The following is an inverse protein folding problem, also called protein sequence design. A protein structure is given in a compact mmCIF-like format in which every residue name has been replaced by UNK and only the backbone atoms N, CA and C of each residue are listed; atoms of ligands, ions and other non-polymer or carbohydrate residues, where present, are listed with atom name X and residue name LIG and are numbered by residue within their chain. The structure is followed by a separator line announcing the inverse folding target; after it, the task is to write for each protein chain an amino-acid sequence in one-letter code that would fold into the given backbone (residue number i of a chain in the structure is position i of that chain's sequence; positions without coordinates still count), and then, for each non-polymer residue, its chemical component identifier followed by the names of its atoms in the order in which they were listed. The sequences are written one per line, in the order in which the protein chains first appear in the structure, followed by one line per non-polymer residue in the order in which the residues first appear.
data_IF_759276789684
#
_entry.id   IF_759276789684
#
_cell.length_a   1.000
_cell.length_b   1.000
_cell.length_c   1.000
_cell.angle_alpha   90.00
_cell.angle_beta   90.00
_cell.angle_gamma   90.00
#
_symmetry.space_group_name_H-M   'P 1'
#
loop_
_entity.id
_entity.type
_entity.pdbx_description
1 polymer ?
#
# COMPACT_ATOMS: atom_id res chain seq x y z
N UNK A 1 29.33 -43.33 45.39
CA UNK A 1 29.74 -44.20 46.04
C UNK A 1 30.21 -45.28 45.02
N UNK A 2 31.37 -45.41 44.58
CA UNK A 2 31.95 -46.88 44.35
C UNK A 2 31.45 -47.56 42.79
N UNK A 3 31.98 -48.25 41.81
CA UNK A 3 33.61 -48.92 41.88
C UNK A 3 33.93 -49.12 40.75
N UNK A 4 35.21 -48.85 40.28
CA UNK A 4 36.08 -48.96 38.86
C UNK A 4 36.52 -50.43 39.71
N UNK A 5 36.73 -51.45 38.17
CA UNK A 5 37.66 -52.70 37.97
C UNK A 5 37.75 -53.09 36.36
N UNK A 6 38.37 -52.17 35.37
CA UNK A 6 39.57 -52.44 35.18
C UNK A 6 40.07 -54.18 35.13
N UNK A 7 40.68 -54.91 33.84
CA UNK A 7 41.53 -55.95 33.21
C UNK A 7 41.52 -55.75 31.69
N UNK A 8 42.87 -55.03 31.34
CA UNK A 8 43.82 -55.72 30.95
C UNK A 8 43.81 -57.03 30.26
N UNK A 9 44.43 -57.71 29.06
CA UNK A 9 46.10 -57.15 28.90
C UNK A 9 45.97 -57.96 27.53
N UNK A 10 47.01 -56.92 26.21
CA UNK A 10 47.99 -58.01 25.65
C UNK A 10 47.50 -57.47 23.69
N UNK A 11 48.09 -56.56 22.68
CA UNK A 11 49.48 -56.92 23.06
C UNK A 11 50.03 -57.82 21.34
N UNK A 12 49.53 -57.39 20.44
CA UNK A 12 50.47 -57.53 19.09
C UNK A 12 50.49 -56.92 18.03
N UNK A 13 51.00 -56.11 17.53
CA UNK A 13 52.39 -55.90 16.77
C UNK A 13 51.28 -56.70 15.39
N UNK A 14 51.99 -56.37 14.24
CA UNK A 14 52.91 -55.38 13.59
C UNK A 14 52.48 -55.47 11.99
N UNK A 15 52.06 -54.34 10.70
CA UNK A 15 52.69 -54.61 10.05
C UNK A 15 52.19 -53.04 9.10
N UNK A 16 53.18 -52.25 8.70
CA UNK A 16 52.53 -51.07 7.69
C UNK A 16 52.30 -51.62 5.95
N UNK A 17 51.51 -50.93 5.50
CA UNK A 17 51.88 -51.09 4.09
C UNK A 17 50.81 -49.82 3.42
N UNK A 18 51.62 -48.39 3.44
CA UNK A 18 51.49 -47.28 2.86
C UNK A 18 51.23 -47.06 1.50
N UNK A 19 50.49 -47.18 0.99
CA UNK A 19 49.93 -46.45 -0.46
C UNK A 19 49.23 -45.57 -0.57
N UNK A 20 50.05 -44.64 -0.71
CA UNK A 20 49.41 -43.24 -1.39
C UNK A 20 48.50 -43.12 -2.39
N UNK A 21 47.68 -42.57 -2.91
CA UNK A 21 46.89 -42.25 -3.99
C UNK A 21 45.95 -41.57 -3.68
N UNK A 22 46.36 -40.18 -3.92
CA UNK A 22 46.19 -39.06 -3.82
C UNK A 22 45.10 -39.00 -5.24
N UNK A 23 43.76 -38.96 -4.89
CA UNK A 23 42.45 -37.90 -6.31
C UNK A 23 41.85 -37.37 -5.12
N UNK A 24 42.30 -35.65 -5.41
CA UNK A 24 41.35 -34.76 -5.13
C UNK A 24 40.25 -34.23 -6.35
N UNK A 25 39.34 -34.64 -6.03
CA UNK A 25 38.48 -34.11 -7.00
C UNK A 25 37.13 -34.54 -6.46
N UNK A 26 36.05 -33.44 -6.39
CA UNK A 26 35.42 -32.18 -6.84
C UNK A 26 34.20 -32.04 -6.14
N UNK A 27 33.69 -30.81 -5.92
CA UNK A 27 32.77 -30.65 -4.91
C UNK A 27 31.35 -31.16 -5.29
N UNK A 28 30.21 -31.30 -4.53
CA UNK A 28 28.94 -32.00 -4.19
C UNK A 28 28.20 -30.46 -4.86
N UNK A 29 28.83 -30.61 -5.71
CA UNK A 29 27.83 -29.53 -6.57
C UNK A 29 26.20 -30.12 -6.41
N UNK A 30 25.73 -29.27 -5.55
CA UNK A 30 23.85 -29.62 -4.92
C UNK A 30 23.40 -28.58 -6.33
N UNK A 31 23.24 -29.54 -7.54
CA UNK A 31 22.03 -28.89 -8.48
C UNK A 31 21.10 -28.00 -7.93
N UNK A 32 20.91 -26.65 -7.45
CA UNK A 32 20.35 -25.70 -7.48
C UNK A 32 19.60 -25.59 -9.23
N UNK A 33 18.23 -26.76 -9.18
CA UNK A 33 17.36 -26.09 -9.93
C UNK A 33 16.36 -24.49 -9.98
N UNK A 34 17.57 -23.41 -9.95
CA UNK A 34 17.28 -22.55 -10.69
C UNK A 34 15.95 -23.09 -11.56
N UNK A 35 14.75 -22.30 -12.23
CA UNK A 35 14.26 -22.66 -12.75
C UNK A 35 15.00 -21.69 -13.98
N UNK A 36 15.29 -22.50 -15.50
CA UNK A 36 15.78 -22.10 -16.72
C UNK A 36 14.64 -20.87 -17.06
N UNK A 37 14.98 -19.75 -16.85
CA UNK A 37 14.18 -18.78 -17.82
C UNK A 37 13.08 -19.07 -18.93
N UNK A 38 12.32 -19.29 -18.98
CA UNK A 38 11.56 -19.54 -20.30
C UNK A 38 11.95 -18.45 -21.66
N UNK A 39 13.24 -18.57 -22.03
CA UNK A 39 12.88 -17.69 -23.05
C UNK A 39 11.70 -17.83 -24.27
N UNK A 40 11.53 -16.96 -24.46
CA UNK A 40 10.18 -17.14 -25.61
C UNK A 40 9.01 -15.90 -25.33
N UNK A 41 9.01 -15.28 -24.14
CA UNK A 41 8.01 -14.16 -23.94
C UNK A 41 8.35 -12.83 -24.25
N UNK A 42 7.90 -12.21 -24.80
CA UNK A 42 7.65 -10.52 -25.64
C UNK A 42 7.03 -10.14 -24.46
N UNK A 43 7.77 -9.04 -23.58
CA UNK A 43 6.96 -7.89 -23.53
C UNK A 43 6.13 -6.68 -24.56
N UNK A 44 5.23 -6.29 -24.24
CA UNK A 44 4.40 -6.21 -24.92
C UNK A 44 4.84 -4.48 -23.97
N UNK A 45 4.61 -3.49 -24.99
CA UNK A 45 3.95 -1.73 -24.81
C UNK A 45 2.70 -1.57 -24.65
N UNK A 46 1.95 -1.09 -23.62
CA UNK A 46 1.00 -1.38 -23.12
C UNK A 46 0.29 -0.06 -22.87
N UNK A 47 -0.76 0.60 -23.08
CA UNK A 47 -0.88 2.07 -23.39
C UNK A 47 -1.82 1.56 -21.43
N UNK A 48 -1.43 2.59 -20.92
CA UNK A 48 -1.97 3.14 -19.35
C UNK A 48 -2.94 3.96 -19.70
N UNK A 49 -4.24 4.00 -19.14
CA UNK A 49 -4.95 4.77 -19.04
C UNK A 49 -4.35 5.79 -17.92
N UNK A 50 -4.73 7.04 -18.08
CA UNK A 50 -4.20 8.49 -17.32
C UNK A 50 -5.68 8.34 -16.37
N UNK A 51 -5.45 7.84 -15.09
CA UNK A 51 -7.11 7.79 -14.30
C UNK A 51 -6.66 8.96 -13.30
N UNK A 52 -5.81 9.74 -13.25
CA UNK A 52 -5.83 10.87 -12.16
C UNK A 52 -7.01 11.78 -11.88
N UNK A 53 -8.13 11.80 -12.83
CA UNK A 53 -9.29 12.49 -12.99
C UNK A 53 -10.35 11.90 -12.48
N UNK A 54 -10.21 10.83 -12.15
CA UNK A 54 -11.21 9.77 -11.30
C UNK A 54 -11.38 10.08 -9.79
N UNK A 55 -11.73 11.30 -9.44
CA UNK A 55 -11.57 11.49 -7.80
C UNK A 55 -13.44 11.56 -7.72
N UNK A 56 -14.20 10.57 -7.62
CA UNK A 56 -15.85 10.29 -7.37
C UNK A 56 -15.76 9.88 -6.14
N UNK A 57 -16.75 10.39 -5.45
CA UNK A 57 -16.99 10.52 -4.03
C UNK A 57 -18.22 9.40 -3.71
N UNK A 58 -17.66 8.39 -2.71
CA UNK A 58 -18.17 7.25 -2.33
C UNK A 58 -20.44 6.77 -2.62
N UNK A 59 -20.23 6.29 -3.40
CA UNK A 59 -21.57 5.20 -3.94
C UNK A 59 -20.31 3.58 -3.26
N UNK A 60 -20.88 2.43 -2.44
CA UNK A 60 -20.77 1.25 -2.18
C UNK A 60 -20.42 0.92 -3.79
N UNK A 61 -19.22 0.24 -3.97
CA UNK A 61 -18.66 -0.20 -5.20
C UNK A 61 -20.05 -1.53 -5.54
N UNK A 62 -20.99 -1.46 -6.28
CA UNK A 62 -21.57 -2.90 -6.82
C UNK A 62 -21.13 -4.15 -6.25
N UNK A 63 -19.65 -4.07 -6.72
CA UNK A 63 -18.94 -5.21 -6.52
C UNK A 63 -17.34 -4.62 -5.25
N UNK A 64 -17.51 -5.24 -4.57
CA UNK A 64 -16.02 -4.96 -3.72
C UNK A 64 -15.18 -5.91 -3.82
N UNK A 65 -15.26 -7.16 -4.44
CA UNK A 65 -14.38 -8.13 -4.50
C UNK A 65 -13.19 -7.37 -5.44
N UNK A 66 -12.29 -8.37 -5.70
CA UNK A 66 -10.98 -8.23 -6.41
C UNK A 66 -11.12 -8.88 -7.99
N UNK A 67 -11.04 -7.54 -8.58
CA UNK A 67 -11.65 -7.82 -10.27
C UNK A 67 -10.37 -7.65 -11.03
N UNK A 68 -10.06 -9.23 -11.95
CA UNK A 68 -9.07 -9.49 -12.99
C UNK A 68 -10.06 -9.09 -14.36
N UNK A 69 -9.89 -8.67 -15.38
CA UNK A 69 -10.63 -8.54 -16.63
C UNK A 69 -9.93 -8.26 -17.66
N UNK A 70 -10.53 -9.15 -18.46
CA UNK A 70 -10.02 -9.24 -20.31
C UNK A 70 -11.18 -8.50 -20.85
N UNK A 71 -11.68 -7.72 -21.57
CA UNK A 71 -12.20 -6.59 -21.67
C UNK A 71 -12.06 -6.50 -23.76
N UNK A 72 -12.98 -6.89 -24.16
CA UNK A 72 -12.76 -7.06 -25.87
C UNK A 72 -13.99 -6.78 -25.84
N UNK A 73 -14.97 -5.76 -25.62
CA UNK A 73 -15.92 -4.97 -26.09
C UNK A 73 -16.47 -3.99 -25.32
N UNK A 74 -17.11 -2.94 -25.74
CA UNK A 74 -17.34 -1.93 -25.34
C UNK A 74 -18.30 -1.70 -24.02
N UNK A 75 -19.83 -3.02 -23.96
CA UNK A 75 -20.74 -3.05 -23.16
C UNK A 75 -19.56 -3.48 -21.69
N UNK A 76 -18.64 -4.54 -21.60
CA UNK A 76 -17.95 -4.92 -20.87
C UNK A 76 -17.10 -3.73 -20.26
N UNK A 77 -16.53 -3.12 -20.94
CA UNK A 77 -15.66 -2.17 -20.61
C UNK A 77 -16.60 -0.78 -19.62
N UNK A 78 -17.80 -0.21 -20.37
CA UNK A 78 -18.66 0.50 -19.60
C UNK A 78 -19.04 0.04 -17.95
N UNK A 79 -19.56 -1.61 -18.04
CA UNK A 79 -19.82 -1.97 -17.24
C UNK A 79 -18.84 -1.84 -15.80
N UNK A 80 -17.49 -2.73 -16.50
CA UNK A 80 -16.31 -2.46 -15.90
C UNK A 80 -16.06 -0.94 -14.82
N UNK A 81 -16.14 0.09 -15.69
CA UNK A 81 -15.61 1.65 -15.77
C UNK A 81 -16.60 2.31 -14.39
N UNK A 82 -17.98 1.62 -15.06
CA UNK A 82 -19.11 2.14 -13.95
C UNK A 82 -19.17 1.44 -12.19
N UNK A 83 -18.21 0.59 -12.22
CA UNK A 83 -17.91 -0.31 -11.23
C UNK A 83 -17.23 0.40 -10.37
N UNK A 84 -16.11 1.16 -11.08
CA UNK A 84 -15.03 1.75 -10.54
C UNK A 84 -15.36 3.37 -10.14
N UNK A 85 -16.55 4.07 -10.88
CA UNK A 85 -16.83 5.28 -10.55
C UNK A 85 -18.06 5.09 -9.22
N UNK A 86 -17.58 5.92 -8.06
CA UNK A 86 -19.11 6.83 -7.07
C UNK A 86 -20.04 6.81 -7.79
N UNK A 87 -19.19 7.81 -8.51
CA UNK A 87 -20.94 9.09 -9.57
C UNK A 87 -20.84 9.05 -10.84
N UNK A 88 -21.56 7.88 -11.24
CA UNK A 88 -22.09 7.86 -13.22
C UNK A 88 -21.64 8.97 -13.65
N UNK A 89 -21.91 10.41 -13.27
CA UNK A 89 -21.80 11.84 -13.82
C UNK A 89 -20.17 12.70 -13.43
N UNK A 90 -19.59 12.05 -12.17
CA UNK A 90 -18.29 12.19 -12.33
C UNK A 90 -17.13 11.42 -12.58
N UNK A 91 -17.31 10.30 -12.62
CA UNK A 91 -16.51 9.21 -13.52
C UNK A 91 -16.36 9.35 -14.67
N UNK A 92 -16.71 10.42 -15.08
CA UNK A 92 -16.69 10.47 -16.83
C UNK A 92 -16.96 9.12 -18.01
N UNK A 93 -17.28 9.05 -19.57
CA UNK A 93 -17.14 8.62 -20.23
C UNK A 93 -16.26 7.49 -19.50
N UNK A 94 -16.35 6.20 -19.81
CA UNK A 94 -14.77 5.58 -19.91
C UNK A 94 -13.78 5.88 -21.43
N UNK A 95 -12.60 6.26 -21.44
CA UNK A 95 -12.08 6.07 -22.69
C UNK A 95 -12.44 5.54 -23.78
N UNK A 96 -12.59 6.06 -25.13
CA UNK A 96 -13.05 5.49 -25.98
C UNK A 96 -11.41 4.62 -26.82
N UNK A 97 -12.09 3.53 -26.80
CA UNK A 97 -11.44 1.86 -27.33
C UNK A 97 -11.88 1.48 -28.73
N UNK A 98 -11.05 1.08 -29.78
CA UNK A 98 -11.29 0.62 -31.08
C UNK A 98 -11.52 -0.48 -30.74
N UNK A 99 -11.98 -1.57 -30.28
CA UNK A 99 -12.33 -2.92 -29.90
C UNK A 99 -12.51 -3.38 -31.25
N UNK A 100 -12.73 -3.18 -32.11
CA UNK A 100 -12.37 -3.84 -33.14
C UNK A 100 -10.31 -4.49 -34.03
N UNK A 101 -9.80 -3.30 -32.85
CA UNK A 101 -8.05 -3.63 -32.81
C UNK A 101 -7.13 -3.97 -31.71
N UNK A 102 -7.99 -3.31 -30.52
CA UNK A 102 -7.49 -2.92 -29.91
C UNK A 102 -8.47 -3.92 -28.47
N UNK A 103 -8.02 -4.42 -27.14
CA UNK A 103 -8.74 -5.18 -25.90
C UNK A 103 -8.03 -4.35 -24.71
N UNK A 104 -8.84 -4.54 -23.61
CA UNK A 104 -8.49 -3.79 -22.32
C UNK A 104 -8.32 -4.78 -21.45
N UNK A 105 -7.18 -4.59 -20.41
CA UNK A 105 -6.87 -5.41 -19.26
C UNK A 105 -6.82 -4.50 -18.02
N UNK A 106 -8.20 -4.74 -17.24
CA UNK A 106 -8.32 -3.82 -15.91
C UNK A 106 -8.32 -5.14 -14.94
N UNK A 107 -7.61 -4.24 -13.39
CA UNK A 107 -7.57 -5.21 -12.55
C UNK A 107 -8.03 -4.32 -11.47
N UNK A 108 -8.61 -4.49 -10.26
CA UNK A 108 -8.71 -3.68 -9.24
C UNK A 108 -9.17 -4.45 -7.79
N UNK A 109 -8.38 -4.01 -6.61
CA UNK A 109 -8.50 -4.66 -5.57
C UNK A 109 -9.63 -4.89 -4.97
N UNK A 110 -9.99 -5.17 -4.26
CA UNK A 110 -11.36 -5.09 -2.98
C UNK A 110 -10.82 -3.86 -2.12
N UNK A 111 -11.72 -3.43 -2.04
CA UNK A 111 -12.04 -2.07 -0.84
C UNK A 111 -10.69 -1.99 0.15
N UNK A 112 -9.95 -0.81 0.21
CA UNK A 112 -8.47 -0.93 0.93
C UNK A 112 -8.70 0.21 2.52
N UNK A 113 -8.55 0.34 3.52
CA UNK A 113 -8.53 0.84 4.70
C UNK A 113 -7.67 2.29 4.82
N UNK A 114 -6.90 2.36 3.38
CA UNK A 114 -6.09 3.62 3.31
C UNK A 114 -5.87 4.23 1.99
N UNK A 115 -5.40 5.43 1.70
CA UNK A 115 -4.70 5.84 0.56
C UNK A 115 -3.41 5.25 0.63
N UNK A 116 -2.51 4.33 1.30
CA UNK A 116 -1.66 3.86 1.00
C UNK A 116 -1.31 3.19 0.21
N UNK A 117 -2.56 2.05 -0.51
CA UNK A 117 -2.52 1.22 -1.15
C UNK A 117 -2.55 1.10 -2.80
N UNK A 118 -2.00 0.50 -3.21
CA UNK A 118 -2.01 0.35 -4.83
C UNK A 118 -2.30 -0.80 -5.39
N UNK A 119 -2.19 -1.27 -6.73
CA UNK A 119 -2.03 -2.13 -7.86
C UNK A 119 -1.49 -1.70 -9.02
N UNK A 120 -0.38 -2.04 -9.24
CA UNK A 120 -0.33 -2.09 -10.97
C UNK A 120 -0.56 -3.44 -11.94
N UNK A 121 -0.65 -2.84 -13.05
CA UNK A 121 0.02 -3.77 -13.99
C UNK A 121 1.42 -3.59 -14.74
N UNK A 122 2.47 -4.49 -13.95
CA UNK A 122 3.81 -4.01 -14.26
C UNK A 122 4.17 -4.13 -15.60
N UNK A 123 3.49 -5.62 -16.35
CA UNK A 123 3.68 -5.96 -17.27
C UNK A 123 3.16 -6.63 -18.29
N UNK A 124 2.69 -7.17 -19.45
CA UNK A 124 2.33 -8.24 -20.01
C UNK A 124 3.19 -8.82 -21.13
N UNK A 125 3.37 -10.12 -20.86
CA UNK A 125 4.32 -10.87 -21.42
C UNK A 125 3.52 -11.51 -22.35
N UNK A 126 3.60 -11.35 -23.65
CA UNK A 126 2.81 -12.69 -25.20
C UNK A 126 4.16 -13.79 -24.86
N UNK A 127 3.08 -14.85 -24.84
CA UNK A 127 4.06 -16.21 -25.07
C UNK A 127 3.41 -16.67 -26.35
N UNK A 128 3.87 -18.09 -26.96
CA UNK A 128 3.43 -18.73 -27.94
C UNK A 128 1.79 -19.12 -27.95
N UNK A 129 0.98 -19.72 -26.69
CA UNK A 129 -0.01 -19.84 -25.92
C UNK A 129 -1.03 -19.01 -25.55
N UNK A 130 -0.05 -18.15 -24.91
CA UNK A 130 -0.89 -17.34 -23.79
C UNK A 130 -0.17 -15.99 -23.31
N UNK A 131 -0.93 -15.05 -22.43
CA UNK A 131 -0.13 -13.51 -22.16
C UNK A 131 -0.47 -13.79 -20.71
N UNK A 132 1.06 -13.58 -19.99
CA UNK A 132 0.90 -13.60 -18.76
C UNK A 132 0.84 -11.59 -18.35
N UNK A 133 0.29 -11.43 -17.67
CA UNK A 133 -0.35 -9.98 -16.59
C UNK A 133 0.76 -10.35 -15.59
N UNK A 134 1.33 -9.35 -15.35
CA UNK A 134 2.40 -8.94 -14.15
C UNK A 134 1.33 -8.27 -13.18
N UNK A 135 0.87 -8.54 -12.10
CA UNK A 135 0.11 -7.82 -11.34
C UNK A 135 0.48 -7.51 -9.85
N UNK A 136 0.98 -6.50 -9.57
CA UNK A 136 1.45 -5.85 -8.45
C UNK A 136 0.31 -5.42 -7.23
N UNK A 137 0.09 -5.96 -6.16
CA UNK A 137 -0.82 -4.84 -5.26
C UNK A 137 0.50 -4.52 -4.07
N UNK A 138 0.17 -3.20 -3.81
CA UNK A 138 1.01 -2.63 -2.91
C UNK A 138 1.06 -2.63 -1.91
N UNK A 139 1.26 -2.41 -0.41
CA UNK A 139 0.72 -1.80 0.94
C UNK A 139 1.98 -1.09 1.00
N UNK A 140 1.18 0.21 2.04
CA UNK A 140 2.22 0.49 2.69
C UNK A 140 3.02 0.35 3.81
N UNK A 141 3.95 0.75 4.29
CA UNK A 141 4.86 -0.11 5.58
C UNK A 141 4.30 0.29 6.61
N UNK A 142 4.77 -0.18 7.71
CA UNK A 142 3.70 -0.38 8.70
C UNK A 142 4.66 1.06 9.77
N UNK A 143 4.98 1.65 8.85
CA UNK A 143 5.21 3.10 9.53
C UNK A 143 5.19 4.11 8.93
N UNK A 144 4.28 4.06 7.43
CA UNK A 144 3.36 5.00 7.02
C UNK A 144 2.34 5.25 7.36
N UNK A 145 2.21 7.05 7.29
CA UNK A 145 1.42 8.04 7.88
C UNK A 145 0.63 7.74 6.73
N UNK A 146 -0.52 6.96 6.44
CA UNK A 146 -1.47 7.20 5.57
C UNK A 146 -2.79 7.95 6.24
N UNK A 147 -3.77 8.04 5.53
CA UNK A 147 -5.09 9.14 4.96
C UNK A 147 -5.66 8.03 5.53
N UNK A 148 -6.82 7.51 6.66
CA UNK A 148 -7.65 6.54 6.80
C UNK A 148 -8.84 6.64 5.89
N UNK A 149 -8.88 6.57 4.63
CA UNK A 149 -10.28 6.83 3.94
C UNK A 149 -10.31 4.96 2.80
N UNK A 150 -11.48 4.81 3.21
CA UNK A 150 -11.94 3.28 1.92
C UNK A 150 -10.98 3.99 0.52
N UNK A 151 -10.33 3.20 0.02
CA UNK A 151 -9.99 3.30 -1.21
C UNK A 151 -10.14 2.04 -2.15
N UNK A 152 -10.76 1.80 -3.16
CA UNK A 152 -10.27 0.74 -4.31
C UNK A 152 -9.33 0.93 -5.68
N UNK A 153 -7.92 0.79 -5.18
CA UNK A 153 -7.28 0.83 -6.23
C UNK A 153 -7.45 -0.06 -7.43
N UNK A 154 -7.12 0.36 -8.33
CA UNK A 154 -7.22 0.05 -9.85
C UNK A 154 -6.50 0.34 -11.27
N UNK A 155 -5.92 -0.28 -11.96
CA UNK A 155 -5.31 0.24 -13.29
C UNK A 155 -5.70 -0.62 -14.32
N UNK A 156 -5.61 -0.02 -15.60
CA UNK A 156 -6.19 -0.35 -17.08
C UNK A 156 -5.12 0.09 -17.89
N UNK A 157 -4.51 -1.04 -18.40
CA UNK A 157 -4.15 -1.39 -19.92
C UNK A 157 -4.61 -1.44 -21.04
N UNK A 158 -4.46 -1.34 -22.31
CA UNK A 158 -5.12 -1.01 -23.53
C UNK A 158 -3.91 -1.60 -24.15
N UNK A 159 -4.17 -2.99 -25.29
CA UNK A 159 -3.09 -3.38 -25.99
C UNK A 159 -3.74 -3.96 -27.26
N UNK A 160 -3.25 -4.03 -28.57
CA UNK A 160 -3.75 -4.85 -29.45
C UNK A 160 -4.35 -6.35 -29.30
N UNK A 161 -5.31 -6.56 -30.12
CA UNK A 161 -6.66 -7.78 -29.59
C UNK A 161 -5.56 -9.14 -29.88
N UNK A 162 -6.04 -10.07 -29.09
CA UNK A 162 -5.30 -11.43 -28.66
C UNK A 162 -6.39 -12.32 -28.49
N UNK A 163 -7.57 -12.17 -28.99
CA UNK A 163 -8.32 -13.69 -28.82
C UNK A 163 -8.30 -14.56 -28.81
N UNK A 164 -7.35 -15.16 -29.54
CA UNK A 164 -6.71 -16.56 -29.25
C UNK A 164 -6.04 -17.04 -28.26
N UNK A 165 -5.57 -16.06 -27.39
CA UNK A 165 -4.71 -16.52 -26.41
C UNK A 165 -5.10 -16.53 -24.83
N UNK A 166 -5.58 -17.41 -23.78
CA UNK A 166 -5.37 -17.39 -22.84
C UNK A 166 -4.84 -15.77 -22.16
N UNK A 167 -5.44 -14.93 -20.92
CA UNK A 167 -4.82 -14.60 -20.02
C UNK A 167 -4.60 -14.99 -18.51
N UNK A 168 -2.89 -15.14 -18.40
CA UNK A 168 -2.99 -15.91 -17.03
C UNK A 168 -2.89 -14.70 -16.01
N UNK A 169 -3.35 -14.30 -14.98
CA UNK A 169 -2.45 -13.27 -14.67
C UNK A 169 -1.25 -13.95 -12.84
N UNK A 170 -0.24 -13.02 -13.38
CA UNK A 170 0.63 -13.63 -12.24
C UNK A 170 0.53 -12.16 -11.25
N UNK A 171 0.19 -12.95 -9.86
CA UNK A 171 0.09 -11.67 -8.86
C UNK A 171 1.62 -11.48 -8.17
N UNK A 172 1.70 -10.41 -7.58
CA UNK A 172 2.72 -10.36 -6.78
C UNK A 172 2.48 -9.04 -5.66
N UNK A 173 2.82 -9.18 -4.10
CA UNK A 173 2.73 -8.16 -3.48
C UNK A 173 3.82 -7.52 -2.92
N UNK A 174 3.83 -6.53 -3.24
CA UNK A 174 4.89 -5.04 -2.76
C UNK A 174 4.66 -4.48 -1.44
N UNK A 175 6.13 -4.29 -1.04
CA UNK A 175 5.79 -3.35 0.60
C UNK A 175 5.97 -1.94 0.07
N UNK A 176 5.65 -0.46 -0.18
CA UNK A 176 6.05 0.25 -0.40
C UNK A 176 6.54 1.06 1.41
N UNK A 177 8.14 1.20 0.98
CA UNK A 177 8.83 1.73 2.01
C UNK A 177 8.45 3.15 2.28
N UNK A 178 8.02 3.69 3.28
CA UNK A 178 7.55 5.30 4.10
C UNK A 178 8.95 5.74 3.25
N UNK A 179 8.90 6.77 2.21
CA UNK A 179 10.06 7.26 1.86
C UNK A 179 11.37 6.89 2.45
N UNK A 180 12.54 6.08 1.87
CA UNK A 180 13.89 6.27 3.00
C UNK A 180 14.34 7.11 3.02
N UNK A 181 14.46 8.66 2.05
CA UNK A 181 14.80 9.53 1.85
C UNK A 181 13.94 10.96 2.75
N UNK A 182 13.02 10.77 3.11
CA UNK A 182 12.44 11.86 3.90
C UNK A 182 11.81 11.39 5.15
N UNK A 183 12.66 11.86 6.10
CA UNK A 183 12.19 11.15 7.76
C UNK A 183 11.53 12.04 8.28
N UNK A 184 10.49 11.97 7.98
CA UNK A 184 9.06 12.53 9.07
C UNK A 184 8.93 11.92 9.73
N UNK A 185 8.96 12.62 11.05
CA UNK A 185 8.66 11.92 12.33
C UNK A 185 7.10 12.18 12.88
N UNK A 186 6.59 11.11 13.01
CA UNK A 186 5.22 10.74 13.38
C UNK A 186 4.76 11.66 14.82
N UNK A 187 4.40 12.65 14.88
CA UNK A 187 3.83 12.99 16.67
C UNK A 187 2.34 12.81 16.48
N UNK A 188 1.96 12.28 17.95
CA UNK A 188 1.02 12.36 17.97
C UNK A 188 0.07 13.05 19.53
N UNK A 189 -0.49 13.89 19.18
CA UNK A 189 -1.12 15.24 20.36
C UNK A 189 -2.31 14.66 20.95
N UNK A 190 -2.14 14.04 22.15
CA UNK A 190 -3.33 14.13 22.90
C UNK A 190 -4.58 15.38 23.21
N UNK A 191 -5.48 15.14 22.99
CA UNK A 191 -6.64 16.13 23.58
C UNK A 191 -6.08 16.66 24.57
N UNK A 192 -5.84 17.81 24.86
CA UNK A 192 -5.27 18.91 26.27
C UNK A 192 -3.81 18.36 27.05
N UNK A 193 -3.15 18.03 26.02
CA UNK A 193 -1.74 17.12 26.01
C UNK A 193 -0.90 17.76 25.24
N UNK A 194 0.57 18.11 25.75
CA UNK A 194 1.80 18.67 25.11
C UNK A 194 2.82 17.68 25.16
N UNK A 195 2.77 17.87 23.50
CA UNK A 195 4.67 17.12 22.95
C UNK A 195 5.41 17.64 22.39
N UNK A 196 6.64 17.29 23.10
CA UNK A 196 8.06 18.02 22.69
C UNK A 196 8.61 17.83 21.55
N UNK A 197 8.91 18.36 20.61
CA UNK A 197 9.28 17.67 19.23
C UNK A 197 10.03 18.82 18.31
N UNK A 198 11.11 18.28 17.98
CA UNK A 198 12.37 19.46 17.11
C UNK A 198 12.08 20.72 17.64
N UNK A 199 12.27 20.85 18.97
CA UNK A 199 12.20 21.98 19.71
C UNK A 199 11.49 22.88 19.78
N UNK A 200 9.95 22.39 19.40
CA UNK A 200 9.08 23.12 19.93
C UNK A 200 7.98 22.36 20.67
N UNK A 201 7.52 23.12 21.27
CA UNK A 201 6.44 21.94 22.07
C UNK A 201 4.38 22.49 21.31
N UNK A 202 3.63 21.32 21.15
CA UNK A 202 2.39 21.53 20.32
C UNK A 202 1.38 21.02 21.41
N UNK A 203 0.86 21.71 21.73
CA UNK A 203 -0.73 21.19 22.24
C UNK A 203 -1.89 21.43 21.37
N UNK A 204 -3.02 19.85 21.27
CA UNK A 204 -3.91 19.60 21.17
C UNK A 204 -5.24 20.41 22.09
N UNK A 205 -5.54 21.75 21.58
CA UNK A 205 -6.27 22.64 22.67
C UNK A 205 -7.65 22.66 22.21
N UNK A 206 -7.84 22.50 20.87
CA UNK A 206 -9.58 21.94 20.78
C UNK A 206 -9.55 21.44 19.24
N UNK A 207 -10.37 20.41 18.97
CA UNK A 207 -11.41 19.93 18.05
C UNK A 207 -12.57 20.93 18.11
N UNK A 208 -12.33 21.47 16.59
CA UNK A 208 -13.32 22.73 15.99
C UNK A 208 -13.95 21.54 15.16
N UNK A 209 -14.00 20.65 14.56
CA UNK A 209 -14.68 20.97 13.70
C UNK A 209 -14.36 18.76 13.52
N UNK A 210 -15.14 18.15 13.23
CA UNK A 210 -15.09 16.33 13.29
C UNK A 210 -15.90 15.79 11.75
N UNK A 211 -15.86 16.51 10.72
CA UNK A 211 -17.06 16.16 9.53
C UNK A 211 -16.14 14.55 8.93
N UNK A 212 -15.07 14.12 9.70
CA UNK A 212 -14.58 12.83 8.62
C UNK A 212 -15.97 12.14 8.48
N UNK A 213 -15.50 11.72 7.31
CA UNK A 213 -16.04 10.08 7.07
C UNK A 213 -16.39 9.47 7.76
N UNK A 214 -16.92 8.57 8.22
CA UNK A 214 -16.89 7.32 8.89
C UNK A 214 -16.70 6.14 8.50
N UNK A 215 -15.81 5.06 8.82
CA UNK A 215 -14.90 4.27 7.90
C UNK A 215 -15.94 3.35 7.52
N UNK A 216 -16.73 3.29 7.96
CA UNK A 216 -17.72 2.22 7.10
C UNK A 216 -19.44 3.06 6.79
N UNK A 217 -19.31 4.54 6.47
CA UNK A 217 -20.05 5.19 5.82
C UNK A 217 -20.16 5.07 4.44
N UNK A 218 -21.45 5.82 3.80
CA UNK A 218 -20.90 5.92 2.50
C UNK A 218 -21.05 7.30 2.17
N UNK A 219 -19.75 7.92 1.48
CA UNK A 219 -19.30 9.21 2.04
C UNK A 219 -19.24 9.95 0.65
N UNK A 220 -20.24 10.98 0.45
CA UNK A 220 -20.30 12.18 -0.85
C UNK A 220 -18.94 12.84 -1.33
N UNK A 221 -18.59 13.22 0.35
CA UNK A 221 -17.17 13.91 0.69
C UNK A 221 -16.05 13.76 1.46
N UNK A 222 -14.65 13.31 0.90
CA UNK A 222 -13.29 13.17 1.81
C UNK A 222 -13.27 13.53 3.35
N UNK A 223 -14.24 14.03 4.07
CA UNK A 223 -14.36 14.74 4.89
C UNK A 223 -13.48 15.93 5.52
N UNK A 224 -13.74 16.19 6.41
CA UNK A 224 -12.73 17.14 7.44
C UNK A 224 -12.82 16.66 8.85
N UNK A 225 -10.79 17.05 9.17
CA UNK A 225 -10.93 17.54 11.02
C UNK A 225 -10.49 18.67 10.77
N UNK A 226 -11.23 19.60 11.65
CA UNK A 226 -10.33 20.78 12.19
C UNK A 226 -9.99 20.46 13.50
N UNK A 227 -8.53 21.42 13.92
CA UNK A 227 -8.18 21.41 15.28
C UNK A 227 -7.57 22.20 15.30
N UNK A 228 -7.22 22.80 17.05
CA UNK A 228 -6.57 24.26 17.14
C UNK A 228 -5.82 23.28 17.75
N UNK A 229 -4.58 23.92 17.32
CA UNK A 229 -2.67 23.14 17.81
C UNK A 229 -2.19 24.74 18.39
N UNK A 230 -1.52 24.51 19.77
CA UNK A 230 -0.81 25.46 20.40
C UNK A 230 0.44 25.10 19.84
N UNK A 231 1.33 25.70 19.05
CA UNK A 231 2.79 26.05 19.10
C UNK A 231 3.51 26.93 19.57
N UNK A 232 4.88 26.47 20.47
CA UNK A 232 5.41 27.54 21.22
C UNK A 232 6.71 26.75 20.36
N UNK A 233 7.57 28.00 20.58
CA UNK A 233 9.24 27.87 20.19
C UNK A 233 9.76 28.85 20.71
N UNK A 234 10.56 28.37 21.94
CA UNK A 234 11.48 29.65 22.89
C UNK A 234 10.10 30.73 23.34
N UNK A 235 10.02 31.77 22.84
CA UNK A 235 9.48 32.78 23.79
C UNK A 235 8.01 33.18 23.22
N UNK A 236 8.37 31.94 21.50
CA UNK A 236 6.96 32.66 20.94
C UNK A 236 5.92 31.34 20.88
N UNK A 237 4.84 32.13 21.32
CA UNK A 237 3.68 31.20 21.08
C UNK A 237 2.42 31.62 19.77
N UNK A 238 2.18 30.55 18.90
CA UNK A 238 0.99 30.61 18.25
C UNK A 238 0.04 29.48 17.84
N UNK A 239 -1.44 29.99 18.13
CA UNK A 239 -2.23 29.32 18.09
C UNK A 239 -2.60 28.94 16.57
N UNK A 240 -2.46 27.85 15.99
CA UNK A 240 -2.79 27.63 14.30
C UNK A 240 -4.25 26.61 14.48
N UNK A 241 -5.11 26.52 13.51
CA UNK A 241 -5.93 26.35 13.24
C UNK A 241 -5.30 25.10 11.80
N UNK A 242 -5.21 23.63 11.99
CA UNK A 242 -4.87 22.89 11.19
C UNK A 242 -6.21 21.90 10.85
N UNK A 243 -6.39 21.51 9.60
CA UNK A 243 -7.69 20.43 8.39
C UNK A 243 -6.64 19.57 7.76
N UNK A 244 -7.16 18.19 8.11
CA UNK A 244 -6.95 17.19 7.17
C UNK A 244 -7.09 17.23 5.37
N UNK A 245 -8.04 18.24 5.66
CA UNK A 245 -8.15 18.14 3.96
C UNK A 245 -7.88 19.88 3.35
N UNK A 246 -7.31 19.67 2.30
CA UNK A 246 -6.16 21.20 2.08
C UNK A 246 -7.42 21.77 0.94
N UNK A 247 -8.34 21.23 0.53
CA UNK A 247 -9.69 22.03 0.33
C UNK A 247 -10.16 22.93 0.65
N UNK A 248 -10.11 22.53 2.27
CA UNK A 248 -11.09 23.40 2.92
C UNK A 248 -10.16 24.90 3.44
N UNK A 249 -8.68 24.25 4.01
CA UNK A 249 -8.34 24.92 5.06
C UNK A 249 -6.60 24.58 4.84
N UNK A 250 -6.00 25.53 5.81
CA UNK A 250 -4.59 25.08 5.39
C UNK A 250 -4.18 23.44 6.70
N UNK A 251 -3.35 23.08 5.78
CA UNK A 251 -2.79 21.30 6.56
C UNK A 251 -1.79 21.61 7.32
N UNK A 252 -1.13 22.45 7.33
CA UNK A 252 0.56 22.37 7.86
C UNK A 252 1.04 23.91 8.25
N UNK A 253 1.81 24.34 8.93
CA UNK A 253 2.80 25.02 9.64
C UNK A 253 3.96 25.02 9.31
N UNK A 254 4.82 26.03 9.65
CA UNK A 254 6.23 25.96 9.64
C UNK A 254 6.33 26.25 11.09
N UNK A 255 6.97 26.43 11.85
CA UNK A 255 7.22 26.71 13.78
C UNK A 255 8.80 26.22 14.24
N UNK A 256 9.64 27.21 14.64
CA UNK A 256 11.02 26.64 14.97
C UNK A 256 11.73 26.44 14.05
N UNK A 257 11.82 26.86 12.81
CA UNK A 257 12.36 25.55 11.44
C UNK A 257 11.93 24.49 10.98
N UNK A 258 10.91 24.22 11.88
CA UNK A 258 10.37 22.59 11.57
C UNK A 258 9.29 22.69 10.88
N UNK A 259 8.50 21.78 10.49
CA UNK A 259 7.06 21.89 9.22
C UNK A 259 6.33 21.23 9.74
N UNK A 260 5.50 21.56 10.36
CA UNK A 260 4.15 20.17 10.64
C UNK A 260 3.00 20.00 9.57
N UNK A 261 2.70 18.91 9.82
CA UNK A 261 1.28 18.89 8.67
C UNK A 261 0.58 18.10 9.68
N UNK A 262 -0.74 17.98 9.49
CA UNK A 262 -2.05 17.34 10.33
C UNK A 262 -2.05 16.44 8.85
N UNK A 263 -2.43 15.16 9.50
CA UNK A 263 -2.64 14.15 8.50
C UNK A 263 -3.49 13.17 8.86
N UNK A 264 -4.29 13.26 10.40
CA UNK A 264 -5.06 12.97 11.08
C UNK A 264 -5.57 12.65 12.22
N UNK A 265 -6.69 12.42 12.46
CA UNK A 265 -7.58 12.43 13.96
C UNK A 265 -7.71 10.96 14.29
N UNK A 266 -7.93 11.06 15.46
CA UNK A 266 -7.88 9.98 16.64
C UNK A 266 -8.50 9.80 17.19
N UNK A 267 -9.84 9.10 17.37
CA UNK A 267 -10.32 8.01 16.96
C UNK A 267 -10.93 8.32 15.88
N UNK A 268 -11.22 7.59 14.42
CA UNK A 268 -11.75 7.83 13.09
C UNK A 268 -13.28 7.73 14.05
N UNK A 269 -14.24 8.52 12.83
CA UNK A 269 -15.67 7.85 12.92
C UNK A 269 -16.55 7.10 12.98
N UNK A 270 -16.76 5.84 12.93
CA UNK A 270 -17.74 4.23 13.03
C UNK A 270 -18.95 4.69 13.03
N UNK A 271 -20.20 3.96 12.27
CA UNK A 271 -21.37 4.29 12.44
C UNK A 271 -21.95 2.84 12.99
N UNK A 272 -22.30 3.11 13.73
CA UNK A 272 -22.87 1.07 14.30
C UNK A 272 -23.65 2.21 16.09
N UNK A 273 -25.04 1.38 16.01
CA UNK A 273 -25.76 1.77 17.47
C UNK A 273 -24.92 1.89 19.10
N UNK A 274 -23.77 1.06 18.85
CA UNK A 274 -23.46 0.48 20.34
C UNK A 274 -21.86 1.11 20.35
N UNK A 275 -21.92 2.09 19.72
CA UNK A 275 -20.52 3.26 19.81
C UNK A 275 -21.18 4.63 20.16
N UNK A 276 -20.88 4.98 21.67
CA UNK A 276 -20.97 6.84 20.97
C UNK A 276 -19.97 7.41 20.26
N UNK A 277 -20.08 8.77 19.84
CA UNK A 277 -19.31 9.82 19.43
C UNK A 277 -18.63 9.83 20.24
N UNK A 278 -17.08 10.07 20.23
CA UNK A 278 -15.95 10.33 20.36
C UNK A 278 -16.49 11.86 21.10
N UNK A 279 -15.81 11.88 22.50
CA UNK A 279 -15.94 13.43 22.79
C UNK A 279 -14.77 13.87 22.85
N UNK A 280 -14.94 15.20 23.11
CA UNK A 280 -13.46 16.02 22.46
C UNK A 280 -12.21 15.54 22.73
N UNK A 281 -12.00 15.19 24.54
CA UNK A 281 -10.88 14.45 25.18
C UNK A 281 -10.50 13.41 24.70
N UNK A 282 -11.24 12.33 23.97
CA UNK A 282 -10.86 10.91 23.03
C UNK A 282 -9.83 11.43 21.96
N UNK A 283 -9.97 12.48 21.93
CA UNK A 283 -9.31 12.83 20.38
C UNK A 283 -7.45 12.66 20.33
N UNK A 284 -7.28 12.52 19.33
CA UNK A 284 -5.15 12.33 19.29
C UNK A 284 -5.07 12.96 17.98
N UNK A 285 -4.56 14.09 18.10
CA UNK A 285 -3.95 14.68 16.26
C UNK A 285 -3.00 13.99 16.20
N UNK A 286 -2.71 13.57 14.94
CA UNK A 286 -1.76 12.99 14.36
C UNK A 286 -0.90 14.25 13.04
N UNK A 287 -0.03 14.27 13.53
CA UNK A 287 1.25 15.28 12.87
C UNK A 287 2.53 14.46 11.93
N UNK A 288 2.87 15.34 10.96
CA UNK A 288 4.19 14.88 10.07
C UNK A 288 5.09 15.62 10.95
N UNK A 289 6.29 15.72 10.84
CA UNK A 289 6.74 16.61 11.19
C UNK A 289 8.71 16.47 10.29
N UNK A 290 9.12 17.43 9.86
CA UNK A 290 10.34 17.38 8.92
C UNK A 290 11.09 18.51 9.69
#
# INVERSE_FOLDING_TARGET
MARMTSYARGVAAALALASLTALAACGDDAVSTEPTPQAGGQALIVGHFDVSTGQGAGRQPGDTARQRQVIADAATWSKFWASLAPDPNAGGAPPAVDFTRDMVIAVATPVRPSSGYGIKIESVTEWADHLDVQVVETSPASDCVTLGVLTRPFDVVQLPRRDNKPVRFVERTAVTACNPAARYDTVRVAFGKTVDTHGVRVTLQHVLNDSRCPINALCIWEGDAAVALRFESGAQTSDVTLHTSAKIGLVGTTVGGAEFRLVGLSPFKVIGADRPEPVESDYTAILVVR
#
